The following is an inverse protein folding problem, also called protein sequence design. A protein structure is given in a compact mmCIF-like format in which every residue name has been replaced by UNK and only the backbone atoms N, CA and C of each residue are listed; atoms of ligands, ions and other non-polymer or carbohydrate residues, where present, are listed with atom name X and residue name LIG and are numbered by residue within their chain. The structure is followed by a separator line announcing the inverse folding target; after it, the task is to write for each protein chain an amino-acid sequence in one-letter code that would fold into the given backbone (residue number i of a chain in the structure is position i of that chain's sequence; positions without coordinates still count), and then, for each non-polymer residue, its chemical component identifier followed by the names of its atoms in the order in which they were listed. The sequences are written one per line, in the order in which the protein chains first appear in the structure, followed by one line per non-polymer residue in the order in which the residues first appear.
data_IF_377538142973
#
_entry.id   IF_377538142973
#
_cell.length_a   1.000
_cell.length_b   1.000
_cell.length_c   1.000
_cell.angle_alpha   90.00
_cell.angle_beta   90.00
_cell.angle_gamma   90.00
#
_symmetry.space_group_name_H-M   'P 1'
#
loop_
_entity.id
_entity.type
_entity.pdbx_description
1 polymer ?
#
# COMPACT_ATOMS: atom_id res chain seq x y z
N UNK A 1 -12.69 -29.86 11.57
CA UNK A 1 -11.75 -29.70 10.49
C UNK A 1 -11.51 -28.65 9.93
N UNK A 2 -11.66 -27.43 10.78
CA UNK A 2 -11.13 -26.25 10.06
C UNK A 2 -10.34 -25.63 11.15
N UNK A 3 -9.16 -25.27 10.97
CA UNK A 3 -8.03 -24.35 11.66
C UNK A 3 -8.87 -22.95 12.68
N UNK A 4 -9.89 -23.11 13.21
CA UNK A 4 -10.56 -21.95 13.96
C UNK A 4 -10.18 -22.21 15.67
N UNK A 5 -9.80 -21.06 16.03
CA UNK A 5 -9.41 -21.01 17.35
C UNK A 5 -10.89 -21.26 18.32
N UNK A 6 -11.17 -21.96 18.89
CA UNK A 6 -12.69 -22.27 19.66
C UNK A 6 -12.25 -21.75 21.03
N UNK A 7 -11.27 -21.98 22.17
CA UNK A 7 -11.16 -20.90 23.65
C UNK A 7 -9.81 -20.89 23.55
N UNK A 8 -9.64 -20.06 24.79
CA UNK A 8 -7.67 -20.26 25.29
C UNK A 8 -8.65 -20.28 27.42
N UNK A 9 -8.68 -20.89 27.56
CA UNK A 9 -8.52 -21.63 28.83
C UNK A 9 -7.23 -21.83 30.12
N UNK A 10 -7.25 -21.41 31.02
CA UNK A 10 -5.51 -21.70 31.81
C UNK A 10 -5.68 -23.20 32.21
N UNK A 11 -6.96 -24.01 32.04
CA UNK A 11 -6.68 -25.56 32.22
C UNK A 11 -7.61 -26.36 30.95
N UNK A 12 -7.10 -27.89 30.90
CA UNK A 12 -7.97 -28.43 29.80
C UNK A 12 -9.19 -28.60 30.03
N UNK A 13 -10.27 -28.67 29.87
CA UNK A 13 -11.34 -28.76 29.82
C UNK A 13 -11.88 -30.15 29.48
N UNK A 14 -12.78 -30.78 30.50
CA UNK A 14 -13.18 -32.13 29.72
C UNK A 14 -14.20 -32.13 28.17
N UNK A 15 -14.88 -30.90 28.16
CA UNK A 15 -15.87 -30.65 26.98
C UNK A 15 -14.56 -30.78 25.79
N UNK A 16 -13.56 -30.21 26.08
CA UNK A 16 -12.29 -29.54 24.80
C UNK A 16 -11.66 -31.17 24.57
N UNK A 17 -11.44 -32.29 25.26
CA UNK A 17 -10.66 -33.48 24.76
C UNK A 17 -10.62 -34.10 23.77
N UNK A 18 -11.84 -34.45 23.01
CA UNK A 18 -11.77 -34.62 21.44
C UNK A 18 -10.71 -33.18 20.35
N UNK A 19 -10.66 -32.46 20.86
CA UNK A 19 -10.07 -30.91 19.95
C UNK A 19 -8.18 -30.88 20.44
N UNK A 20 -8.01 -30.80 19.21
CA UNK A 20 -6.12 -30.55 19.04
C UNK A 20 -6.24 -29.08 20.21
N UNK A 21 -5.41 -28.98 20.87
CA UNK A 21 -4.73 -27.88 22.07
C UNK A 21 -3.54 -27.26 21.73
N UNK A 22 -3.05 -26.14 21.80
CA UNK A 22 -1.60 -25.79 21.92
C UNK A 22 -1.76 -25.16 23.24
N UNK A 23 -0.72 -25.45 23.91
CA UNK A 23 0.13 -25.03 25.10
C UNK A 23 0.56 -23.83 25.40
N UNK A 24 0.27 -23.09 26.44
CA UNK A 24 1.50 -21.58 26.67
C UNK A 24 2.00 -21.20 28.00
N UNK A 25 2.82 -20.98 28.25
CA UNK A 25 3.38 -20.89 29.51
C UNK A 25 2.86 -19.41 30.30
N UNK A 26 1.48 -18.68 30.05
CA UNK A 26 1.16 -17.51 30.64
C UNK A 26 -0.17 -17.86 30.04
N UNK A 27 -1.38 -17.82 30.73
CA UNK A 27 -2.99 -16.92 30.07
C UNK A 27 -3.42 -16.21 29.29
N UNK A 28 -2.31 -14.98 29.58
CA UNK A 28 -1.75 -13.61 28.80
C UNK A 28 -1.69 -14.00 27.64
N UNK A 29 -0.61 -14.88 26.98
CA UNK A 29 0.23 -15.43 25.99
C UNK A 29 -1.25 -16.08 25.13
N UNK A 30 -1.51 -17.41 25.83
CA UNK A 30 -2.65 -17.64 25.18
C UNK A 30 -3.91 -17.30 24.34
N UNK A 31 -3.98 -16.29 25.79
CA UNK A 31 -5.49 -14.82 25.18
C UNK A 31 -4.82 -14.08 24.13
N UNK A 32 -3.80 -13.73 24.05
CA UNK A 32 -3.19 -12.92 23.11
C UNK A 32 -2.96 -13.85 21.57
N UNK A 33 -2.77 -14.95 21.67
CA UNK A 33 -2.44 -15.66 20.42
C UNK A 33 -4.13 -16.09 20.02
N UNK A 34 -5.09 -16.13 20.87
CA UNK A 34 -6.40 -16.40 20.84
C UNK A 34 -7.30 -15.43 19.89
N UNK A 35 -6.93 -14.33 20.50
CA UNK A 35 -7.85 -13.04 20.02
C UNK A 35 -6.62 -12.56 18.85
N UNK A 36 -6.00 -12.79 18.73
CA UNK A 36 -5.08 -11.57 17.36
C UNK A 36 -5.64 -12.73 16.21
N UNK A 37 -5.50 -14.11 16.58
CA UNK A 37 -5.92 -14.80 15.11
C UNK A 37 -7.55 -14.90 14.95
N UNK A 38 -8.21 -14.52 15.89
CA UNK A 38 -9.66 -14.54 16.04
C UNK A 38 -9.67 -13.52 14.95
N UNK A 39 -9.15 -12.05 15.60
CA UNK A 39 -9.32 -10.89 14.63
C UNK A 39 -8.85 -10.48 13.35
N UNK A 40 -7.83 -10.93 12.89
CA UNK A 40 -7.20 -11.13 11.94
C UNK A 40 -8.15 -11.66 10.77
N UNK A 41 -8.66 -12.96 11.58
CA UNK A 41 -9.61 -13.81 10.54
C UNK A 41 -10.95 -13.13 10.26
N UNK A 42 -11.83 -12.50 11.22
CA UNK A 42 -12.92 -11.44 11.60
C UNK A 42 -12.39 -10.63 9.96
N UNK A 43 -11.41 -9.92 10.20
CA UNK A 43 -10.95 -8.68 9.47
C UNK A 43 -11.08 -9.07 7.95
N UNK A 44 -10.20 -10.34 7.80
CA UNK A 44 -9.94 -11.05 6.34
C UNK A 44 -11.66 -11.37 5.60
N UNK A 45 -12.45 -11.69 6.93
CA UNK A 45 -13.73 -12.34 6.08
C UNK A 45 -14.39 -11.07 5.78
N UNK A 46 -14.31 -10.15 6.63
CA UNK A 46 -15.22 -9.22 6.48
C UNK A 46 -14.92 -7.64 4.83
N UNK A 47 -13.36 -7.58 4.99
CA UNK A 47 -12.84 -7.48 3.62
C UNK A 47 -13.14 -8.31 2.66
N UNK A 48 -13.11 -9.55 2.36
CA UNK A 48 -13.66 -10.54 1.40
C UNK A 48 -15.06 -10.63 0.96
N UNK A 49 -15.91 -10.14 1.97
CA UNK A 49 -17.55 -9.45 1.56
C UNK A 49 -17.76 -7.81 1.45
N UNK A 50 -16.68 -6.97 1.62
CA UNK A 50 -16.83 -6.16 0.77
C UNK A 50 -16.20 -6.16 -0.30
N UNK A 51 -15.21 -7.08 -1.06
CA UNK A 51 -14.87 -7.06 -2.09
C UNK A 51 -15.47 -7.49 -3.32
N UNK A 52 -16.15 -8.38 -2.46
CA UNK A 52 -17.86 -9.32 -3.77
C UNK A 52 -18.86 -8.51 -3.48
N UNK A 53 -19.13 -7.46 -2.48
CA UNK A 53 -19.80 -6.71 -3.42
C UNK A 53 -19.84 -5.56 -3.91
N UNK A 54 -18.24 -5.42 -4.36
CA UNK A 54 -17.93 -4.29 -5.53
C UNK A 54 -17.99 -5.39 -6.85
N UNK A 55 -17.36 -5.82 -6.25
CA UNK A 55 -17.23 -7.27 -7.65
C UNK A 55 -18.40 -7.20 -8.42
N UNK A 56 -19.25 -7.71 -7.38
CA UNK A 56 -20.91 -8.23 -7.91
C UNK A 56 -21.52 -6.88 -8.43
N UNK A 57 -21.77 -5.94 -7.85
CA UNK A 57 -21.47 -4.06 -8.44
C UNK A 57 -21.16 -4.23 -10.12
N UNK A 58 -20.04 -4.55 -10.51
CA UNK A 58 -19.46 -4.48 -11.63
C UNK A 58 -19.61 -5.49 -12.77
N UNK A 59 -20.06 -6.68 -11.88
CA UNK A 59 -20.97 -7.91 -12.88
C UNK A 59 -22.09 -7.29 -13.42
N UNK A 60 -22.85 -6.42 -12.33
CA UNK A 60 -24.13 -6.22 -12.86
C UNK A 60 -24.18 -5.03 -14.56
N UNK A 61 -23.11 -4.30 -13.67
CA UNK A 61 -23.16 -3.72 -14.77
C UNK A 61 -22.66 -3.91 -16.31
N UNK A 62 -21.15 -5.08 -16.17
CA UNK A 62 -20.81 -5.45 -17.60
C UNK A 62 -21.99 -6.29 -17.91
N UNK A 63 -23.25 -7.55 -17.88
CA UNK A 63 -23.94 -7.59 -17.83
C UNK A 63 -25.12 -6.89 -18.87
N UNK A 64 -25.21 -5.66 -18.49
CA UNK A 64 -26.10 -4.34 -18.86
C UNK A 64 -25.79 -4.29 -20.72
N UNK A 65 -24.12 -4.19 -20.46
CA UNK A 65 -23.51 -3.41 -21.57
C UNK A 65 -23.36 -4.98 -22.40
N UNK A 66 -23.30 -6.28 -22.03
CA UNK A 66 -23.15 -7.41 -22.77
C UNK A 66 -24.55 -7.32 -23.82
N UNK A 67 -25.45 -7.25 -22.27
CA UNK A 67 -27.26 -7.00 -23.17
C UNK A 67 -27.06 -6.23 -24.67
N UNK A 68 -26.97 -4.97 -24.12
CA UNK A 68 -26.98 -4.08 -24.73
C UNK A 68 -25.96 -4.22 -26.39
N UNK A 69 -25.15 -4.79 -25.96
CA UNK A 69 -23.98 -5.35 -27.52
C UNK A 69 -24.56 -6.15 -28.25
N UNK A 70 -25.23 -7.40 -27.83
CA UNK A 70 -26.00 -7.95 -28.49
C UNK A 70 -27.18 -7.44 -29.13
N UNK A 71 -28.24 -6.46 -28.61
CA UNK A 71 -29.00 -5.84 -28.90
C UNK A 71 -28.54 -5.32 -30.26
N UNK A 72 -27.97 -4.39 -30.18
CA UNK A 72 -26.95 -3.45 -31.22
C UNK A 72 -26.21 -3.96 -31.99
N UNK A 73 -25.71 -5.13 -32.15
CA UNK A 73 -25.18 -6.51 -33.32
C UNK A 73 -26.68 -6.79 -33.87
N UNK A 74 -27.50 -7.20 -33.38
CA UNK A 74 -28.96 -7.26 -34.17
C UNK A 74 -29.35 -6.42 -34.90
N UNK A 75 -29.47 -4.92 -34.19
CA UNK A 75 -29.81 -4.02 -34.90
C UNK A 75 -29.04 -3.56 -35.97
N UNK A 76 -27.58 -3.51 -36.30
CA UNK A 76 -26.57 -3.32 -37.16
C UNK A 76 -26.70 -4.15 -38.33
N UNK A 77 -27.22 -5.32 -38.03
CA UNK A 77 -27.41 -6.77 -39.13
C UNK A 77 -29.12 -6.65 -40.19
N UNK A 78 -29.82 -6.39 -39.24
CA UNK A 78 -31.17 -6.18 -39.29
C UNK A 78 -30.92 -4.91 -40.32
N UNK A 79 -30.50 -3.52 -40.11
CA UNK A 79 -30.23 -2.53 -40.91
C UNK A 79 -29.80 -2.62 -42.52
N UNK A 80 -28.74 -3.41 -42.08
CA UNK A 80 -27.98 -3.45 -43.28
C UNK A 80 -28.53 -4.58 -44.54
N UNK A 81 -29.32 -5.58 -43.84
CA UNK A 81 -30.31 -6.27 -44.34
C UNK A 81 -31.46 -6.06 -45.21
N UNK A 82 -32.02 -5.04 -44.43
CA UNK A 82 -33.22 -4.15 -44.90
C UNK A 82 -32.75 -3.19 -46.15
N UNK A 83 -31.53 -2.68 -45.91
CA UNK A 83 -30.85 -1.82 -46.75
C UNK A 83 -30.47 -2.36 -48.26
N UNK A 84 -30.11 -3.63 -48.33
CA UNK A 84 -30.09 -4.60 -49.02
C UNK A 84 -31.13 -4.76 -49.78
N UNK A 85 -32.70 -5.56 -49.45
CA UNK A 85 -33.39 -5.54 -50.01
C UNK A 85 -33.62 -4.74 -50.80
N UNK A 86 -33.83 -3.44 -50.27
CA UNK A 86 -34.10 -2.38 -50.61
C UNK A 86 -33.59 -2.00 -52.14
N UNK A 87 -31.93 -2.07 -51.84
CA UNK A 87 -30.98 -2.28 -53.27
C UNK A 87 -31.90 -3.56 -54.14
N UNK A 88 -31.67 -4.47 -54.05
CA UNK A 88 -31.99 -5.63 -54.88
C UNK A 88 -33.24 -5.46 -55.67
N UNK A 89 -34.55 -4.45 -54.83
CA UNK A 89 -35.79 -4.58 -55.46
C UNK A 89 -35.89 -3.29 -55.58
N UNK A 90 -35.10 -1.88 -56.12
CA UNK A 90 -35.37 -1.10 -56.48
C UNK A 90 -36.06 -0.71 -57.47
N UNK A 91 -35.91 -1.32 -58.25
CA UNK A 91 -37.17 -0.79 -59.45
C UNK A 91 -38.37 -1.01 -59.32
N UNK A 92 -38.69 -2.81 -58.38
CA UNK A 92 -40.08 -3.04 -58.27
C UNK A 92 -40.55 -1.43 -57.27
N UNK A 93 -39.62 -1.25 -56.17
CA UNK A 93 -40.23 -0.46 -55.18
C UNK A 93 -40.39 0.82 -55.67
N UNK A 94 -39.54 1.64 -56.41
CA UNK A 94 -39.75 2.93 -57.33
C UNK A 94 -41.07 2.99 -58.05
N UNK A 95 -41.12 1.45 -58.79
CA UNK A 95 -42.95 1.75 -59.43
C UNK A 95 -44.09 1.76 -58.56
N UNK A 96 -43.75 1.03 -57.63
CA UNK A 96 -44.89 1.29 -56.60
C UNK A 96 -44.70 3.11 -55.86
N UNK A 97 -44.05 3.42 -55.46
CA UNK A 97 -43.59 4.83 -54.93
C UNK A 97 -44.32 5.49 -56.08
N UNK A 98 -43.94 5.59 -57.30
CA UNK A 98 -44.05 6.73 -58.18
C UNK A 98 -45.67 6.80 -58.62
N UNK A 99 -46.27 4.86 -58.86
CA UNK A 99 -48.13 5.05 -58.77
C UNK A 99 -48.11 5.16 -57.58
N UNK A 100 -48.41 5.20 -56.59
CA UNK A 100 -48.73 5.80 -55.45
C UNK A 100 -48.99 7.35 -55.13
N UNK A 101 -47.64 8.05 -55.32
CA UNK A 101 -47.72 9.60 -55.72
C UNK A 101 -48.15 10.18 -57.01
N UNK A 102 -48.51 9.15 -57.78
CA UNK A 102 -48.63 9.95 -59.27
C UNK A 102 -50.64 10.28 -59.17
N UNK A 103 -51.02 9.01 -58.41
CA UNK A 103 -52.82 8.58 -57.88
C UNK A 103 -53.21 9.99 -57.34
N UNK A 104 -52.38 9.88 -56.10
CA UNK A 104 -52.29 10.80 -55.38
C UNK A 104 -52.59 12.62 -55.98
N UNK A 105 -51.72 12.54 -56.86
CA UNK A 105 -51.21 14.17 -57.59
C UNK A 105 -52.84 13.85 -58.43
N UNK A 106 -53.34 13.35 -59.10
CA UNK A 106 -54.64 13.08 -59.89
C UNK A 106 -55.52 13.33 -58.99
N UNK A 107 -55.86 13.24 -57.28
CA UNK A 107 -56.79 13.65 -56.89
C UNK A 107 -57.64 12.57 -56.25
N UNK A 108 -56.89 11.36 -55.85
CA UNK A 108 -57.64 10.37 -55.70
C UNK A 108 -57.23 10.13 -54.18
N UNK A 109 -58.29 9.72 -53.11
CA UNK A 109 -57.49 9.24 -51.78
C UNK A 109 -57.24 8.21 -51.54
N UNK A 110 -56.31 8.21 -50.11
CA UNK A 110 -55.73 7.34 -49.73
C UNK A 110 -56.20 5.70 -49.79
N UNK A 111 -57.57 6.23 -49.33
CA UNK A 111 -57.90 5.13 -49.49
C UNK A 111 -58.76 3.92 -50.46
N UNK A 112 -58.77 4.64 -51.93
CA UNK A 112 -59.33 4.27 -52.82
C UNK A 112 -57.98 3.65 -53.68
N UNK A 113 -56.67 4.01 -53.25
CA UNK A 113 -55.62 3.95 -54.01
C UNK A 113 -55.03 2.54 -53.29
N UNK A 114 -55.34 2.53 -51.48
CA UNK A 114 -55.30 1.52 -51.25
C UNK A 114 -56.07 0.43 -51.55
N UNK A 115 -56.96 0.27 -51.66
CA UNK A 115 -58.26 -0.93 -52.16
C UNK A 115 -57.58 -1.18 -53.38
N UNK A 116 -57.50 -0.16 -54.50
CA UNK A 116 -56.82 -0.46 -56.04
C UNK A 116 -56.02 -1.97 -55.90
N UNK A 117 -54.79 -1.11 -55.33
CA UNK A 117 -53.47 -1.72 -54.77
C UNK A 117 -53.63 -3.43 -54.02
N UNK A 118 -54.66 -3.27 -52.94
CA UNK A 118 -55.11 -4.35 -52.52
C UNK A 118 -55.45 -5.82 -53.52
N UNK A 119 -56.68 -4.74 -54.27
CA UNK A 119 -57.32 -5.94 -55.74
C UNK A 119 -56.28 -6.50 -56.45
N UNK A 120 -55.64 -5.56 -56.53
CA UNK A 120 -54.05 -6.33 -57.57
C UNK A 120 -53.22 -7.40 -56.87
N UNK A 121 -53.21 -7.14 -55.39
CA UNK A 121 -52.12 -7.92 -54.68
C UNK A 121 -52.74 -9.40 -54.49
N UNK A 122 -53.83 -9.31 -54.79
CA UNK A 122 -54.85 -10.78 -55.00
C UNK A 122 -54.59 -11.58 -55.90
N UNK A 123 -54.35 -10.48 -56.95
CA UNK A 123 -53.91 -11.42 -58.27
C UNK A 123 -52.25 -12.10 -58.40
N UNK A 124 -51.08 -11.46 -57.55
CA UNK A 124 -50.13 -12.03 -56.94
C UNK A 124 -49.18 -11.00 -57.98
N UNK A 125 -49.47 -9.65 -58.15
CA UNK A 125 -48.74 -9.14 -58.99
C UNK A 125 -47.60 -8.41 -58.25
N UNK A 126 -46.06 -8.24 -58.88
CA UNK A 126 -45.26 -7.55 -58.18
C UNK A 126 -45.15 -6.21 -58.81
N UNK A 127 -45.29 -5.02 -58.16
CA UNK A 127 -45.20 -4.78 -56.88
C UNK A 127 -46.30 -4.49 -55.92
N UNK A 128 -47.50 -4.84 -56.37
CA UNK A 128 -48.34 -4.42 -55.77
C UNK A 128 -48.91 -5.60 -54.43
N UNK A 129 -47.45 -6.57 -54.07
CA UNK A 129 -47.59 -7.46 -53.46
C UNK A 129 -46.52 -6.86 -52.16
N UNK A 130 -45.79 -5.95 -52.38
CA UNK A 130 -45.33 -5.85 -51.17
C UNK A 130 -45.70 -4.63 -50.31
N UNK A 131 -47.20 -3.83 -50.64
CA UNK A 131 -47.64 -3.12 -50.24
C UNK A 131 -48.33 -3.94 -48.72
N UNK A 132 -48.05 -3.29 -47.58
CA UNK A 132 -48.53 -3.90 -46.15
C UNK A 132 -49.83 -2.78 -45.25
N UNK A 133 -48.90 -1.52 -45.85
CA UNK A 133 -49.96 -0.44 -45.11
C UNK A 133 -49.46 0.86 -45.24
N UNK A 134 -50.30 2.09 -45.45
CA UNK A 134 -49.86 3.17 -45.41
C UNK A 134 -50.10 4.28 -44.18
N UNK A 135 -49.27 5.09 -43.80
CA UNK A 135 -49.76 6.13 -42.89
C UNK A 135 -49.99 7.29 -43.60
N UNK A 136 -50.91 7.86 -43.76
CA UNK A 136 -51.39 9.24 -44.75
C UNK A 136 -50.07 10.45 -43.68
N UNK A 137 -50.34 10.94 -42.62
CA UNK A 137 -49.73 12.10 -42.39
C UNK A 137 -48.67 12.19 -42.18
N UNK A 138 -47.75 11.28 -41.95
CA UNK A 138 -46.24 10.51 -42.15
C UNK A 138 -45.48 10.35 -43.49
N UNK A 139 -46.44 10.32 -44.44
CA UNK A 139 -46.13 9.81 -45.66
C UNK A 139 -45.29 8.26 -45.49
N UNK A 140 -45.79 7.42 -44.68
CA UNK A 140 -44.60 6.46 -44.39
C UNK A 140 -45.69 4.87 -44.96
N UNK A 141 -44.74 4.72 -46.35
CA UNK A 141 -45.54 3.08 -46.55
C UNK A 141 -44.72 2.11 -46.17
N UNK A 142 -45.17 1.14 -45.12
CA UNK A 142 -44.80 -0.24 -45.10
C UNK A 142 -45.07 -1.31 -45.86
N UNK A 143 -43.72 -1.79 -46.17
CA UNK A 143 -43.72 -2.89 -47.28
C UNK A 143 -43.05 -4.27 -46.77
N UNK A 144 -43.33 -5.49 -47.01
CA UNK A 144 -43.24 -6.28 -46.79
C UNK A 144 -42.52 -7.65 -48.07
N UNK A 145 -40.98 -7.07 -47.87
CA UNK A 145 -40.35 -7.83 -49.03
C UNK A 145 -39.40 -9.05 -48.53
N UNK A 146 -38.71 -9.92 -48.98
CA UNK A 146 -38.31 -11.23 -48.88
C UNK A 146 -39.00 -11.44 -47.02
N UNK A 147 -40.25 -11.32 -46.83
CA UNK A 147 -40.40 -11.71 -45.57
C UNK A 147 -39.83 -10.97 -44.57
N UNK A 148 -39.42 -9.80 -44.93
CA UNK A 148 -39.20 -8.57 -44.03
C UNK A 148 -40.34 -6.80 -44.61
N UNK A 149 -40.73 -6.83 -43.21
CA UNK A 149 -41.43 -5.65 -43.02
C UNK A 149 -40.52 -4.28 -42.80
N UNK A 150 -40.44 -3.01 -43.69
CA UNK A 150 -40.03 -2.41 -43.24
C UNK A 150 -40.66 -0.85 -43.81
N UNK A 151 -40.40 -0.10 -43.29
CA UNK A 151 -41.15 1.46 -43.59
C UNK A 151 -40.06 1.81 -44.69
N UNK A 152 -40.49 2.55 -45.80
CA UNK A 152 -40.11 3.56 -46.71
C UNK A 152 -40.89 4.80 -46.88
N UNK A 153 -40.27 5.85 -46.59
CA UNK A 153 -40.76 7.49 -46.86
C UNK A 153 -40.92 7.72 -47.80
N UNK A 154 -42.79 8.33 -48.24
CA UNK A 154 -42.40 8.51 -49.78
C UNK A 154 -42.29 9.67 -50.09
N UNK A 155 -41.27 10.53 -48.86
CA UNK A 155 -40.90 12.08 -49.72
C UNK A 155 -39.67 11.31 -50.22
N UNK A 156 -38.80 10.44 -50.21
CA UNK A 156 -37.79 10.22 -49.96
C UNK A 156 -37.30 9.06 -51.32
N UNK A 157 -36.83 9.30 -52.34
CA UNK A 157 -36.16 7.87 -53.36
C UNK A 157 -35.92 6.84 -52.56
N UNK A 158 -36.30 5.93 -53.38
CA UNK A 158 -35.68 4.25 -52.77
C UNK A 158 -34.52 4.79 -52.56
N UNK A 159 -33.33 4.78 -53.20
CA UNK A 159 -32.06 5.11 -52.94
C UNK A 159 -31.83 6.00 -51.47
N UNK A 160 -32.21 6.57 -51.09
CA UNK A 160 -32.30 7.95 -50.28
C UNK A 160 -33.29 7.11 -48.78
N UNK A 161 -33.73 5.92 -48.95
CA UNK A 161 -34.49 5.11 -47.94
C UNK A 161 -33.46 3.81 -47.90
N UNK A 162 -32.78 3.44 -49.07
CA UNK A 162 -32.16 2.52 -48.67
C UNK A 162 -30.39 2.76 -47.96
N UNK A 163 -29.98 4.24 -48.29
CA UNK A 163 -29.28 4.90 -47.43
C UNK A 163 -29.25 5.19 -46.09
N UNK A 164 -30.53 5.75 -46.14
CA UNK A 164 -31.22 5.95 -44.48
C UNK A 164 -30.93 4.43 -43.36
N UNK A 165 -30.92 3.64 -44.03
CA UNK A 165 -31.00 1.80 -43.10
C UNK A 165 -29.33 1.35 -42.90
N UNK A 166 -28.24 1.95 -43.91
CA UNK A 166 -26.97 1.97 -43.97
C UNK A 166 -26.59 3.17 -43.10
N UNK A 167 -27.19 4.29 -43.25
CA UNK A 167 -26.81 5.26 -42.16
C UNK A 167 -27.36 4.97 -40.71
N UNK A 168 -27.94 4.32 -40.16
CA UNK A 168 -28.47 3.79 -39.13
C UNK A 168 -27.25 2.40 -38.64
N UNK A 169 -27.27 1.62 -39.68
CA UNK A 169 -26.45 0.64 -39.22
C UNK A 169 -24.83 1.07 -39.05
N UNK A 170 -24.32 2.13 -39.83
CA UNK A 170 -22.90 2.82 -39.53
C UNK A 170 -22.70 3.78 -38.20
N UNK A 171 -24.10 4.22 -37.81
CA UNK A 171 -23.95 4.65 -36.59
C UNK A 171 -24.62 3.95 -35.23
N UNK A 172 -25.14 2.77 -35.70
CA UNK A 172 -24.82 1.88 -34.77
C UNK A 172 -23.56 0.89 -34.31
N UNK A 173 -22.56 1.15 -35.38
CA UNK A 173 -21.34 0.22 -35.53
C UNK A 173 -20.65 1.20 -34.72
N UNK A 174 -20.42 2.47 -35.12
CA UNK A 174 -19.93 3.61 -34.32
C UNK A 174 -19.89 3.42 -32.51
N UNK A 175 -21.65 3.02 -32.47
CA UNK A 175 -21.82 3.04 -30.98
C UNK A 175 -21.30 1.56 -30.13
N UNK A 176 -21.27 0.80 -31.20
CA UNK A 176 -20.41 -0.86 -30.93
C UNK A 176 -19.20 -0.73 -30.37
N UNK A 177 -18.25 -0.01 -31.28
CA UNK A 177 -16.90 0.28 -30.85
C UNK A 177 -16.68 0.86 -29.38
N UNK A 178 -17.47 1.83 -28.96
CA UNK A 178 -17.31 2.28 -27.18
C UNK A 178 -17.72 1.09 -26.43
N UNK A 179 -19.09 0.39 -26.78
CA UNK A 179 -19.39 -0.47 -25.87
C UNK A 179 -18.65 -1.70 -25.47
N UNK A 180 -17.85 -1.83 -26.80
CA UNK A 180 -16.74 -3.20 -26.34
C UNK A 180 -15.63 -2.52 -25.80
N UNK A 181 -15.27 -1.32 -25.95
CA UNK A 181 -14.10 -0.63 -25.26
C UNK A 181 -14.98 -0.60 -23.46
N UNK A 182 -15.82 -0.17 -23.52
CA UNK A 182 -16.41 0.05 -21.89
C UNK A 182 -16.55 -1.71 -20.95
N UNK A 183 -17.06 -2.57 -22.25
CA UNK A 183 -16.73 -3.70 -21.26
C UNK A 183 -15.76 -4.55 -21.16
N UNK A 184 -14.90 -4.28 -21.58
CA UNK A 184 -12.98 -4.39 -21.49
C UNK A 184 -12.88 -3.46 -20.41
N UNK A 185 -13.23 -1.80 -20.45
CA UNK A 185 -12.79 -1.55 -19.02
C UNK A 185 -13.54 -2.30 -17.69
N UNK A 186 -14.52 -2.57 -17.79
CA UNK A 186 -15.37 -3.44 -16.70
C UNK A 186 -14.98 -4.63 -16.57
N UNK A 187 -14.20 -5.50 -17.39
CA UNK A 187 -13.43 -6.71 -17.33
C UNK A 187 -12.47 -6.44 -16.34
N UNK A 188 -11.53 -5.70 -17.04
CA UNK A 188 -10.80 -5.44 -16.27
C UNK A 188 -10.98 -4.97 -15.18
N UNK A 189 -11.31 -4.06 -14.81
CA UNK A 189 -11.95 -3.70 -13.06
C UNK A 189 -12.10 -4.97 -12.88
N UNK A 190 -12.71 -5.54 -13.16
CA UNK A 190 -13.40 -6.83 -11.53
C UNK A 190 -11.83 -7.63 -12.10
N UNK A 191 -10.93 -8.01 -12.45
CA UNK A 191 -10.23 -8.29 -12.55
C UNK A 191 -8.93 -7.64 -11.19
N UNK A 192 -8.81 -6.45 -11.05
CA UNK A 192 -8.07 -5.60 -10.47
C UNK A 192 -8.81 -5.54 -8.99
N UNK A 193 -10.19 -5.75 -9.09
CA UNK A 193 -10.45 -5.99 -7.73
C UNK A 193 -10.31 -7.00 -7.10
N UNK A 194 -10.51 -7.89 -7.66
CA UNK A 194 -10.08 -9.71 -6.90
C UNK A 194 -8.75 -9.20 -6.73
N UNK A 195 -7.62 -9.24 -7.73
CA UNK A 195 -5.94 -9.47 -6.99
C UNK A 195 -6.10 -8.33 -6.09
N UNK A 196 -6.55 -6.86 -5.74
CA UNK A 196 -6.58 -6.21 -4.58
C UNK A 196 -7.00 -6.89 -3.42
N UNK A 197 -7.69 -7.60 -3.60
CA UNK A 197 -9.41 -7.90 -2.67
C UNK A 197 -8.14 -9.75 -2.16
N UNK A 198 -7.55 -10.41 -2.93
CA UNK A 198 -6.35 -11.35 -2.46
C UNK A 198 -5.62 -10.74 -1.75
N UNK A 199 -4.55 -9.71 -2.63
CA UNK A 199 -3.50 -9.36 -1.51
C UNK A 199 -3.97 -8.61 -0.37
N UNK A 200 -4.85 -7.85 -0.23
CA UNK A 200 -5.41 -7.24 1.39
C UNK A 200 -5.58 -8.53 2.28
N UNK A 201 -6.79 -9.96 1.62
CA UNK A 201 -6.93 -10.50 2.59
C UNK A 201 -5.54 -11.26 3.02
N UNK A 202 -4.59 -12.26 2.04
CA UNK A 202 -3.36 -12.37 2.81
C UNK A 202 -2.41 -11.98 3.42
N UNK A 203 -2.73 -10.24 3.43
CA UNK A 203 -2.20 -9.72 4.28
C UNK A 203 -2.79 -9.62 5.51
N UNK A 204 -3.81 -9.54 5.72
CA UNK A 204 -4.47 -9.55 7.23
C UNK A 204 -4.83 -11.23 7.53
N UNK A 205 -4.77 -12.12 7.12
CA UNK A 205 -4.41 -13.45 7.90
C UNK A 205 -3.21 -13.39 8.04
N UNK A 206 -1.87 -13.14 7.76
CA UNK A 206 -0.79 -13.06 8.48
C UNK A 206 -0.67 -12.46 9.93
N UNK A 207 -0.75 -13.06 11.27
CA UNK A 207 -0.53 -12.94 12.30
C UNK A 207 0.51 -11.54 12.84
N UNK A 208 -0.18 -10.55 13.03
CA UNK A 208 1.56 -9.13 13.36
C UNK A 208 2.22 -9.66 13.68
N UNK A 209 3.30 -9.14 13.53
CA UNK A 209 4.54 -9.75 14.11
C UNK A 209 4.96 -8.96 15.21
N UNK A 210 4.82 -10.48 16.07
CA UNK A 210 4.95 -10.39 17.67
C UNK A 210 6.20 -9.17 17.80
N UNK A 211 5.36 -8.36 18.75
CA UNK A 211 6.09 -7.03 19.47
C UNK A 211 7.10 -7.87 20.54
N UNK A 212 8.62 -7.60 20.04
CA UNK A 212 9.36 -7.99 21.05
C UNK A 212 8.62 -7.07 22.63
N UNK A 213 8.53 -7.25 23.73
CA UNK A 213 8.31 -6.65 25.05
C UNK A 213 9.50 -5.39 25.18
N UNK A 214 9.48 -4.00 24.71
CA UNK A 214 10.77 -3.33 24.74
C UNK A 214 11.49 -3.18 26.18
N UNK A 215 12.67 -3.45 26.17
CA UNK A 215 13.33 -3.19 27.33
C UNK A 215 12.51 -1.80 28.07
N UNK A 216 13.25 -1.39 29.02
CA UNK A 216 12.78 -0.02 29.49
C UNK A 216 13.74 0.84 29.03
N UNK A 217 15.44 0.43 29.00
CA UNK A 217 16.55 0.55 28.09
C UNK A 217 16.13 1.55 26.98
N UNK A 218 15.34 0.40 25.80
CA UNK A 218 15.66 0.92 24.45
C UNK A 218 14.96 2.42 24.24
N UNK A 219 13.96 3.14 25.12
CA UNK A 219 13.75 4.69 24.89
C UNK A 219 15.01 5.75 25.40
N UNK A 220 16.00 4.64 25.69
CA UNK A 220 17.46 5.34 25.31
C UNK A 220 18.54 5.14 24.15
N UNK A 221 19.74 6.22 24.32
CA UNK A 221 20.93 5.86 23.07
C UNK A 221 21.01 4.42 24.09
N UNK A 222 21.65 2.92 23.70
CA UNK A 222 21.77 2.09 24.66
C UNK A 222 22.67 0.98 23.79
N UNK A 223 23.52 0.12 24.30
CA UNK A 223 23.67 -0.81 23.81
C UNK A 223 24.86 -1.53 24.90
N UNK A 224 25.17 -3.01 24.75
CA UNK A 224 25.88 -3.46 25.92
C UNK A 224 27.39 -3.33 25.73
N UNK A 225 27.94 -3.10 26.57
CA UNK A 225 29.72 -3.07 26.31
C UNK A 225 30.09 -4.47 25.89
N UNK A 226 31.10 -4.41 25.62
CA UNK A 226 31.80 -5.61 25.09
C UNK A 226 32.31 -6.70 26.51
N UNK A 227 32.12 -6.14 27.52
CA UNK A 227 32.09 -6.60 29.18
C UNK A 227 30.67 -6.87 29.66
N UNK A 228 29.73 -7.17 28.66
CA UNK A 228 28.36 -7.28 29.05
C UNK A 228 27.52 -6.45 29.87
N UNK A 229 28.23 -4.83 30.37
CA UNK A 229 27.50 -3.58 30.66
C UNK A 229 26.45 -3.10 30.42
N UNK A 230 25.64 -3.09 30.82
CA UNK A 230 24.47 -2.33 29.97
C UNK A 230 25.41 -0.85 30.05
N UNK A 231 25.08 0.15 28.98
CA UNK A 231 25.79 1.69 29.19
C UNK A 231 24.11 2.47 28.03
N UNK A 232 23.75 3.49 28.86
CA UNK A 232 22.43 4.15 28.13
C UNK A 232 22.95 5.36 28.06
N UNK A 233 22.45 6.65 26.87
CA UNK A 233 22.65 7.44 27.06
C UNK A 233 21.58 8.45 26.21
N UNK A 234 21.37 9.65 27.01
CA UNK A 234 19.96 10.59 26.51
C UNK A 234 19.82 10.85 25.04
N UNK A 235 18.84 11.02 24.37
CA UNK A 235 18.09 10.93 22.82
C UNK A 235 18.14 12.57 23.04
N UNK A 236 17.91 12.92 23.68
CA UNK A 236 17.37 14.79 23.82
C UNK A 236 17.39 15.16 25.21
N UNK A 237 17.12 16.28 25.80
CA UNK A 237 17.26 17.37 27.13
C UNK A 237 16.11 15.84 27.98
N UNK A 238 15.10 15.73 27.71
CA UNK A 238 13.70 15.13 28.47
C UNK A 238 14.52 13.50 29.01
N UNK A 239 15.43 13.00 28.03
CA UNK A 239 16.00 11.71 28.02
C UNK A 239 16.90 11.73 29.40
N UNK A 240 17.75 12.90 28.71
CA UNK A 240 19.14 12.84 29.50
C UNK A 240 18.36 13.49 31.79
N UNK A 241 17.47 14.27 31.77
CA UNK A 241 16.86 14.46 32.29
C UNK A 241 16.73 13.27 33.51
N UNK A 242 15.97 12.21 32.88
CA UNK A 242 15.37 10.94 33.28
C UNK A 242 16.30 9.94 33.22
N UNK A 243 16.94 9.99 32.70
CA UNK A 243 18.45 8.94 33.21
C UNK A 243 18.86 9.55 34.45
N UNK A 244 19.44 10.49 34.74
CA UNK A 244 20.18 11.34 35.80
C UNK A 244 19.02 11.16 36.81
N UNK A 245 17.89 11.59 36.83
CA UNK A 245 16.75 12.05 38.10
C UNK A 245 16.32 10.26 38.18
N UNK A 246 16.11 9.35 36.88
CA UNK A 246 15.54 7.77 37.28
C UNK A 246 15.88 7.09 37.63
N UNK A 247 17.53 6.93 36.86
CA UNK A 247 17.86 5.66 36.26
C UNK A 247 19.05 5.44 37.00
N UNK A 248 19.94 6.69 37.52
CA UNK A 248 21.29 6.47 38.04
C UNK A 248 20.93 5.76 39.44
N UNK A 249 22.01 5.21 39.97
CA UNK A 249 22.41 4.60 41.10
C UNK A 249 23.72 5.09 41.79
N UNK A 250 23.92 5.07 42.90
CA UNK A 250 24.78 5.41 43.84
C UNK A 250 26.57 4.68 43.25
N UNK A 251 26.44 3.29 42.32
CA UNK A 251 27.48 3.40 42.18
C UNK A 251 27.66 2.98 40.21
N UNK A 252 26.82 3.89 39.82
CA UNK A 252 26.56 4.12 38.45
C UNK A 252 28.07 5.31 38.00
N UNK A 253 28.42 4.96 36.45
CA UNK A 253 29.49 6.06 35.96
C UNK A 253 28.78 7.00 34.95
N UNK A 254 29.08 8.22 35.57
CA UNK A 254 28.70 9.32 34.39
C UNK A 254 29.49 9.75 33.54
N UNK A 255 29.14 9.65 32.24
CA UNK A 255 30.05 10.27 31.03
C UNK A 255 29.44 11.63 30.51
N UNK A 256 30.26 12.64 30.38
CA UNK A 256 29.60 13.87 29.27
C UNK A 256 31.20 14.40 28.63
N UNK A 257 30.67 14.30 27.24
CA UNK A 257 31.66 14.83 26.21
C UNK A 257 31.92 16.46 26.51
N UNK A 258 33.05 16.92 26.65
CA UNK A 258 33.69 18.11 26.95
C UNK A 258 33.34 19.27 25.94
N UNK A 259 31.78 19.38 25.54
CA UNK A 259 31.37 20.41 24.01
C UNK A 259 29.83 20.03 24.36
N UNK A 260 29.48 21.09 23.96
CA UNK A 260 28.23 21.60 24.40
C UNK A 260 27.05 20.94 23.22
N UNK A 261 26.01 20.08 24.11
CA UNK A 261 24.83 19.37 23.26
C UNK A 261 25.45 17.68 23.26
N UNK A 262 26.31 17.48 24.24
CA UNK A 262 26.82 15.86 24.17
C UNK A 262 25.25 15.54 25.41
N UNK A 263 25.20 14.19 25.08
CA UNK A 263 24.45 13.35 26.13
C UNK A 263 25.10 13.23 27.28
N UNK A 264 24.17 12.98 28.54
CA UNK A 264 24.71 12.21 29.66
C UNK A 264 24.66 10.72 29.10
N UNK A 265 25.47 10.29 29.99
CA UNK A 265 25.72 8.61 29.12
C UNK A 265 26.00 7.78 30.88
N UNK A 266 25.55 6.66 31.05
CA UNK A 266 25.64 6.03 32.63
C UNK A 266 26.08 4.60 31.91
N UNK A 267 26.94 4.15 32.60
CA UNK A 267 27.13 2.64 32.45
C UNK A 267 26.73 1.84 33.98
N UNK A 268 25.70 1.09 33.76
CA UNK A 268 25.33 0.71 35.03
C UNK A 268 25.67 -0.62 35.22
N UNK A 269 26.83 -0.12 36.31
CA UNK A 269 28.20 -0.68 37.18
C UNK A 269 27.26 -2.35 37.58
N UNK A 270 26.28 -2.43 38.27
CA UNK A 270 26.02 -3.10 39.52
C UNK A 270 26.72 -3.43 40.15
N UNK A 271 27.24 -2.23 40.75
CA UNK A 271 27.88 -2.46 42.04
C UNK A 271 30.17 -3.08 41.47
N UNK A 272 30.07 -3.17 40.32
CA UNK A 272 31.15 -3.65 39.94
C UNK A 272 32.54 -2.87 39.43
N UNK A 273 33.54 -2.36 39.39
CA UNK A 273 34.53 -1.69 38.94
C UNK A 273 34.33 -1.96 36.83
N UNK A 274 33.79 -1.35 36.31
CA UNK A 274 33.71 -1.44 34.93
C UNK A 274 35.55 -1.51 34.33
N UNK A 275 35.54 -2.72 33.22
CA UNK A 275 36.89 -2.68 32.49
C UNK A 275 36.94 -1.06 31.74
N UNK A 276 38.36 -0.91 31.38
CA UNK A 276 38.68 0.43 30.68
C UNK A 276 38.33 0.57 29.76
N UNK A 277 38.12 -1.35 28.97
CA UNK A 277 37.31 -1.15 27.68
C UNK A 277 35.89 -0.50 27.47
N UNK A 278 34.86 -0.67 28.37
CA UNK A 278 33.85 -0.10 28.74
C UNK A 278 33.54 0.92 28.87
N UNK A 279 34.43 1.50 29.60
CA UNK A 279 34.94 3.00 29.95
C UNK A 279 35.07 3.79 28.37
N UNK A 280 35.83 3.07 27.85
CA UNK A 280 36.27 3.75 26.51
C UNK A 280 35.04 3.89 25.26
N UNK A 281 34.17 2.85 25.46
CA UNK A 281 33.19 2.63 24.68
C UNK A 281 32.04 3.87 25.27
N UNK A 282 31.88 3.69 26.39
CA UNK A 282 30.93 4.94 26.43
C UNK A 282 31.29 5.85 26.93
N UNK A 283 32.35 6.15 26.22
CA UNK A 283 32.99 7.67 26.16
C UNK A 283 33.09 8.22 24.39
N UNK A 284 33.03 7.00 23.55
CA UNK A 284 32.66 7.12 22.47
C UNK A 284 31.49 7.37 22.43
N UNK A 285 30.44 6.52 22.70
CA UNK A 285 28.90 6.65 22.56
C UNK A 285 28.61 8.39 23.05
N UNK A 286 29.40 9.13 24.15
CA UNK A 286 28.84 10.38 24.59
C UNK A 286 29.68 11.27 24.25
N UNK A 287 31.08 11.09 23.20
CA UNK A 287 31.60 11.59 21.87
C UNK A 287 30.91 11.84 20.83
N UNK A 288 30.61 10.31 20.54
CA UNK A 288 30.05 10.73 18.87
C UNK A 288 28.31 10.69 18.88
N UNK A 289 27.99 11.17 19.74
CA UNK A 289 26.51 11.22 19.63
C UNK A 289 26.17 13.19 20.72
N UNK A 290 27.77 13.54 20.49
CA UNK A 290 27.43 15.07 20.84
C UNK A 290 27.46 15.88 19.77
N UNK A 291 27.38 17.54 19.87
CA UNK A 291 27.37 18.64 18.55
C UNK A 291 28.36 18.65 17.93
N UNK A 292 29.78 17.88 18.20
CA UNK A 292 31.16 17.37 17.84
C UNK A 292 30.72 16.81 16.62
N UNK A 293 29.55 16.01 16.22
CA UNK A 293 29.88 15.39 15.25
C UNK A 293 29.19 16.08 14.04
N UNK A 294 28.13 17.25 14.09
CA UNK A 294 27.51 17.70 13.89
C UNK A 294 28.38 18.89 13.07
N UNK A 295 29.55 19.61 14.17
CA UNK A 295 30.88 19.96 13.60
C UNK A 295 31.92 19.86 13.16
N UNK A 296 32.10 18.20 12.57
CA UNK A 296 33.05 17.18 11.78
C UNK A 296 34.31 17.30 12.35
N UNK A 297 34.50 17.32 13.76
CA UNK A 297 35.47 17.42 14.59
C UNK A 297 35.13 15.60 14.39
N UNK A 298 37.13 15.50 14.71
CA UNK A 298 38.05 13.88 14.76
C UNK A 298 37.71 13.33 16.10
N UNK A 299 37.96 14.02 16.80
CA UNK A 299 37.71 13.69 17.97
C UNK A 299 36.98 14.66 19.55
N UNK A 300 36.91 14.36 20.28
CA UNK A 300 36.72 15.09 21.65
C UNK A 300 37.08 14.83 22.91
N UNK A 301 37.59 15.48 23.91
CA UNK A 301 37.63 15.25 25.47
C UNK A 301 36.20 14.55 25.94
N UNK A 302 36.50 13.34 26.58
CA UNK A 302 35.41 13.22 27.42
C UNK A 302 35.61 13.54 29.17
N UNK A 303 34.77 13.54 29.62
CA UNK A 303 35.22 13.19 31.20
C UNK A 303 33.89 12.37 31.93
N UNK A 304 34.32 11.40 33.31
CA UNK A 304 33.43 11.12 33.49
C UNK A 304 33.57 11.43 35.23
N UNK A 305 32.37 11.30 35.90
CA UNK A 305 32.21 11.79 37.53
C UNK A 305 31.66 10.35 38.16
N UNK A 306 31.66 10.32 39.33
CA UNK A 306 30.69 9.64 39.95
C UNK A 306 29.23 10.62 40.03
N UNK A 307 27.98 9.44 40.73
CA UNK A 307 26.80 10.21 40.67
C UNK A 307 26.80 11.48 42.06
N UNK A 308 27.39 11.18 43.30
CA UNK A 308 27.35 12.02 43.70
C UNK A 308 27.70 13.68 43.47
N UNK A 309 28.58 13.44 42.64
CA UNK A 309 29.66 15.09 41.95
C UNK A 309 28.28 15.34 40.50
N UNK A 310 26.96 14.91 40.75
CA UNK A 310 26.16 15.67 39.30
C UNK A 310 24.85 16.09 40.69
N UNK A 311 24.70 17.40 40.49
CA UNK A 311 23.90 18.54 41.15
C UNK A 311 23.15 19.13 40.03
N UNK A 312 21.46 19.49 40.55
CA UNK A 312 20.76 20.48 40.15
C UNK A 312 20.28 21.70 40.73
N UNK A 313 21.25 21.67 41.39
CA UNK A 313 21.24 22.63 42.40
C UNK A 313 22.11 23.99 41.98
N UNK A 314 21.47 24.92 40.82
CA UNK A 314 23.09 25.89 40.33
C UNK A 314 23.77 26.77 41.43
N UNK A 315 24.91 27.29 41.74
CA UNK A 315 25.54 28.22 42.34
C UNK A 315 25.08 29.41 42.78
N UNK A 316 24.78 29.83 43.82
CA UNK A 316 24.24 31.38 44.29
C UNK A 316 24.12 32.19 43.22
N UNK A 317 23.07 32.76 42.95
CA UNK A 317 22.69 34.00 41.87
C UNK A 317 22.76 33.10 40.29
N UNK A 318 23.00 32.03 40.15
CA UNK A 318 22.71 31.69 38.44
C UNK A 318 21.10 30.75 38.92
N UNK A 319 20.98 30.91 36.98
CA UNK A 319 19.76 29.96 36.59
C UNK A 319 20.25 28.95 35.63
N UNK A 320 19.83 27.56 36.39
CA UNK A 320 19.98 26.26 35.45
C UNK A 320 19.24 25.94 34.46
N UNK A 321 19.56 25.93 33.67
CA UNK A 321 18.31 25.42 32.21
C UNK A 321 17.88 24.27 32.36
N UNK A 322 16.59 23.92 31.49
CA UNK A 322 16.25 22.35 31.64
C UNK A 322 17.34 21.89 30.67
N UNK A 323 17.56 20.46 31.63
CA UNK A 323 18.43 19.93 30.82
C UNK A 323 20.19 19.97 31.84
N UNK A 324 20.67 20.50 31.84
CA UNK A 324 21.79 21.00 32.44
C UNK A 324 21.21 20.25 34.30
N UNK A 325 23.14 20.17 34.39
CA UNK A 325 23.21 19.62 35.49
C UNK A 325 25.01 20.55 36.25
N UNK A 326 25.30 20.67 37.20
CA UNK A 326 25.88 21.56 37.66
C UNK A 326 27.09 19.81 38.20
N UNK A 327 28.19 20.02 37.68
CA UNK A 327 29.37 19.05 38.30
C UNK A 327 30.03 19.42 39.27
N UNK A 328 30.39 18.81 40.50
CA UNK A 328 31.24 19.18 41.86
C UNK A 328 32.37 18.11 41.52
N UNK A 329 33.26 19.08 42.54
CA UNK A 329 34.64 17.69 42.46
C UNK A 329 35.32 18.11 41.15
N UNK A 330 36.49 17.39 40.88
CA UNK A 330 37.24 17.05 39.64
C UNK A 330 37.07 15.98 39.15
N UNK A 331 36.97 15.85 37.38
CA UNK A 331 36.45 15.22 36.69
C UNK A 331 37.60 14.47 35.80
N UNK A 332 37.27 13.30 35.68
CA UNK A 332 38.94 12.03 35.30
C UNK A 332 38.07 12.34 33.66
N UNK A 333 39.31 11.81 32.96
CA UNK A 333 39.49 12.84 31.41
C UNK A 333 40.00 11.70 30.55
N UNK A 334 38.95 11.16 29.36
CA UNK A 334 39.78 10.60 28.54
C UNK A 334 39.94 11.52 27.27
N UNK A 335 41.58 11.49 27.07
CA UNK A 335 41.52 12.48 25.80
C UNK A 335 41.24 12.01 24.47
N UNK A 336 41.18 12.86 23.38
CA UNK A 336 41.33 12.27 21.99
C UNK A 336 40.24 11.08 21.87
N UNK A 337 39.12 11.33 22.59
CA UNK A 337 38.23 10.23 22.21
C UNK A 337 37.55 10.34 20.75
N UNK A 338 37.64 9.64 19.87
CA UNK A 338 37.40 9.69 17.92
C UNK A 338 36.01 9.76 18.10
N UNK A 339 35.63 10.27 17.14
CA UNK A 339 33.78 10.40 16.46
C UNK A 339 33.66 9.00 15.95
N UNK A 340 32.93 7.97 16.10
CA UNK A 340 32.53 6.91 15.18
C UNK A 340 31.28 6.45 15.45
N UNK A 341 30.70 5.65 15.24
CA UNK A 341 29.73 4.38 15.72
C UNK A 341 29.44 3.24 14.80
N UNK A 342 28.80 2.29 15.20
CA UNK A 342 28.92 1.36 14.28
C UNK A 342 27.19 0.85 14.29
N UNK A 343 26.84 0.71 12.80
CA UNK A 343 25.56 0.03 13.04
C UNK A 343 25.33 -1.61 12.79
N UNK A 344 24.91 -1.94 13.40
CA UNK A 344 24.84 -3.44 12.82
C UNK A 344 22.97 -4.16 12.68
N UNK A 345 23.35 -5.33 12.66
CA UNK A 345 22.13 -6.73 12.51
C UNK A 345 22.36 -7.71 13.73
N UNK A 346 21.81 -8.31 14.39
CA UNK A 346 22.12 -9.35 15.46
C UNK A 346 21.04 -10.04 15.24
N UNK A 347 21.38 -11.37 15.24
CA UNK A 347 20.06 -12.42 15.26
C UNK A 347 20.05 -11.96 16.69
N UNK A 348 18.01 -12.40 17.11
CA UNK A 348 18.08 -12.44 18.32
C UNK A 348 16.59 -12.93 18.30
N UNK A 349 16.48 -14.36 18.64
CA UNK A 349 14.87 -14.84 18.65
C UNK A 349 14.60 -15.24 17.04
N UNK A 350 15.46 -15.31 16.54
CA UNK A 350 15.39 -16.00 14.88
C UNK A 350 14.65 -15.11 14.26
N UNK A 351 15.15 -13.65 14.62
CA UNK A 351 14.97 -12.82 14.09
C UNK A 351 16.01 -11.11 14.25
N UNK A 352 16.34 -10.70 12.55
CA UNK A 352 17.54 -9.68 12.91
C UNK A 352 17.08 -8.20 13.41
N UNK A 353 17.77 -8.00 14.14
CA UNK A 353 17.70 -6.79 15.00
C UNK A 353 18.85 -5.99 14.59
N UNK A 354 18.40 -4.41 14.30
CA UNK A 354 19.24 -3.36 14.28
C UNK A 354 19.58 -3.15 15.67
N UNK A 355 21.12 -3.06 16.08
CA UNK A 355 21.50 -2.93 16.98
C UNK A 355 22.76 -1.31 16.52
N UNK A 356 22.88 -0.19 17.22
CA UNK A 356 24.23 0.46 16.78
C UNK A 356 24.48 1.05 18.36
N UNK A 357 25.70 1.50 18.11
CA UNK A 357 26.57 2.08 19.28
C UNK A 357 28.13 1.88 19.02
N UNK A 358 29.10 2.23 20.18
CA UNK A 358 30.45 2.02 19.71
C UNK A 358 31.00 1.09 18.99
N UNK A 359 31.96 1.19 18.14
CA UNK A 359 32.60 0.11 16.83
C UNK A 359 32.52 -0.91 17.48
N UNK A 360 33.50 -0.56 18.37
CA UNK A 360 34.03 -2.29 18.90
C UNK A 360 32.82 -3.42 19.66
N UNK A 361 32.05 -2.18 20.61
CA UNK A 361 30.63 -2.88 21.05
C UNK A 361 29.64 -3.93 20.30
N UNK A 362 29.32 -3.28 19.18
CA UNK A 362 28.61 -3.65 18.08
C UNK A 362 29.04 -4.81 17.53
N UNK A 363 30.42 -4.28 16.54
CA UNK A 363 31.27 -5.39 16.37
C UNK A 363 31.31 -6.92 17.01
N UNK A 364 31.67 -6.81 18.48
CA UNK A 364 31.10 -8.13 19.04
C UNK A 364 30.19 -8.61 19.19
N UNK A 365 28.76 -8.12 18.97
CA UNK A 365 27.63 -8.77 19.12
C UNK A 365 26.73 -8.59 17.95
N UNK A 366 27.63 -8.05 16.41
CA UNK A 366 26.42 -8.05 15.24
C UNK A 366 27.10 -9.47 14.00
N UNK A 367 26.07 -10.07 14.01
CA UNK A 367 26.62 -10.80 12.75
C UNK A 367 27.21 -10.41 11.50
N UNK A 368 26.44 -8.59 11.54
CA UNK A 368 27.07 -7.76 10.33
C UNK A 368 26.83 -6.38 10.36
N UNK A 369 27.65 -5.28 9.93
CA UNK A 369 27.82 -4.32 10.69
C UNK A 369 28.31 -3.32 9.47
N UNK A 370 28.20 -1.87 9.54
CA UNK A 370 28.63 -0.88 8.87
C UNK A 370 29.33 -0.20 10.00
N UNK A 371 30.70 0.74 9.90
CA UNK A 371 31.42 1.81 10.70
C UNK A 371 30.78 2.97 10.11
N UNK A 372 30.73 3.83 10.97
CA UNK A 372 30.02 5.42 10.59
C UNK A 372 31.10 6.53 11.28
N UNK A 373 31.41 7.29 10.67
CA UNK A 373 32.19 8.62 11.14
C UNK A 373 31.58 9.48 10.12
N UNK A 374 31.89 11.21 11.42
CA UNK A 374 31.49 11.98 10.45
C UNK A 374 31.54 12.34 9.31
N UNK A 375 30.72 13.23 8.54
CA UNK A 375 30.73 13.23 7.08
C UNK A 375 29.32 14.01 5.83
N UNK A 376 29.75 13.90 4.83
CA UNK A 376 28.79 14.71 4.29
C UNK A 376 27.54 13.92 3.52
N UNK A 377 26.78 13.14 4.12
CA UNK A 377 25.70 12.33 3.85
C UNK A 377 24.48 13.03 4.88
N UNK A 378 23.57 13.20 4.43
CA UNK A 378 22.16 13.43 5.90
C UNK A 378 21.83 11.95 5.95
N UNK A 379 21.21 12.10 7.02
CA UNK A 379 20.46 10.97 7.90
C UNK A 379 20.08 9.58 6.68
N UNK A 380 18.76 10.44 6.01
CA UNK A 380 17.77 9.48 5.41
C UNK A 380 18.60 9.06 4.10
N UNK A 381 19.27 9.57 3.31
CA UNK A 381 19.95 8.98 2.21
C UNK A 381 20.94 7.66 3.07
N UNK A 382 21.62 8.21 4.19
CA UNK A 382 23.06 7.45 4.48
C UNK A 382 21.94 5.78 5.12
N UNK A 383 21.13 6.24 5.83
CA UNK A 383 20.01 5.21 5.96
C UNK A 383 19.85 4.22 5.17
N UNK A 384 19.19 4.13 4.20
CA UNK A 384 18.90 3.80 2.93
C UNK A 384 20.14 3.03 2.31
N UNK A 385 21.30 3.51 2.62
CA UNK A 385 22.71 3.17 1.92
C UNK A 385 23.30 2.28 3.01
N UNK A 386 23.05 2.05 4.39
CA UNK A 386 23.48 1.52 5.29
C UNK A 386 22.79 0.32 5.30
N UNK A 387 21.37 0.32 5.00
CA UNK A 387 20.02 -0.76 4.48
C UNK A 387 20.79 -1.46 3.48
N UNK A 388 21.30 -0.84 2.44
CA UNK A 388 21.78 -1.88 1.20
C UNK A 388 22.83 -2.52 1.71
N UNK A 389 23.78 -1.94 2.22
CA UNK A 389 25.11 -2.23 2.95
C UNK A 389 25.09 -3.50 3.49
N UNK A 390 24.23 -3.70 4.56
CA UNK A 390 24.36 -4.41 5.81
C UNK A 390 23.07 -5.49 5.15
N UNK A 391 21.90 -5.37 3.68
CA UNK A 391 21.62 -6.48 3.44
C UNK A 391 22.55 -7.37 2.35
N UNK A 392 23.85 -6.78 2.00
CA UNK A 392 24.64 -7.24 0.61
C UNK A 392 25.78 -8.61 1.59
N UNK A 393 26.10 -7.53 3.27
CA UNK A 393 27.07 -8.21 3.88
C UNK A 393 26.89 -9.54 4.74
N UNK A 394 25.14 -8.82 5.18
CA UNK A 394 24.65 -9.97 6.39
C UNK A 394 24.09 -11.52 5.09
N UNK A 395 23.58 -12.38 6.42
CA UNK A 395 23.31 -13.78 6.41
C UNK A 395 22.09 -13.67 5.02
N UNK A 396 22.09 -14.33 4.12
CA UNK A 396 21.33 -14.67 2.91
C UNK A 396 19.74 -14.53 3.43
N UNK A 397 19.30 -15.25 4.11
CA UNK A 397 18.17 -15.83 4.98
C UNK A 397 17.60 -14.42 5.70
N UNK A 398 18.20 -13.15 5.82
CA UNK A 398 18.29 -12.01 6.60
C UNK A 398 17.92 -10.77 5.33
N UNK A 399 18.58 -11.33 3.93
CA UNK A 399 18.36 -10.15 3.01
C UNK A 399 17.16 -9.60 3.00
N UNK A 400 16.12 -10.57 3.06
CA UNK A 400 14.65 -9.99 2.49
C UNK A 400 14.26 -9.34 3.90
N UNK A 401 14.17 -9.29 4.64
CA UNK A 401 13.75 -9.01 6.18
C UNK A 401 14.88 -7.46 6.46
N UNK A 402 15.82 -7.20 5.93
CA UNK A 402 17.17 -6.61 6.14
C UNK A 402 16.56 -5.30 5.47
N UNK A 403 16.11 -6.02 4.07
CA UNK A 403 15.88 -4.56 3.14
C UNK A 403 13.86 -3.91 3.62
N UNK A 404 13.10 -5.06 4.01
CA UNK A 404 11.82 -4.42 4.42
C UNK A 404 11.81 -4.17 6.20
N UNK A 405 13.20 -3.81 6.24
CA UNK A 405 13.51 -3.13 7.75
C UNK A 405 13.00 -1.83 7.95
N UNK A 406 11.81 -0.74 8.66
CA UNK A 406 11.74 0.38 8.66
C UNK A 406 13.08 1.83 8.48
N UNK A 407 13.30 2.19 7.77
CA UNK A 407 14.44 3.38 8.00
C UNK A 407 14.33 3.99 9.02
N UNK A 408 13.58 4.62 9.76
CA UNK A 408 13.47 5.35 11.22
C UNK A 408 14.40 3.92 12.22
N UNK A 409 14.55 2.88 12.12
CA UNK A 409 15.00 1.77 13.12
C UNK A 409 16.51 2.05 12.97
N UNK A 410 17.20 2.44 11.54
CA UNK A 410 18.48 2.59 11.53
C UNK A 410 18.95 4.25 11.55
N UNK A 411 17.97 5.08 11.34
CA UNK A 411 18.29 6.54 11.61
C UNK A 411 17.80 7.27 12.98
N UNK A 412 17.67 6.67 13.84
CA UNK A 412 18.31 6.60 15.15
C UNK A 412 19.09 6.53 15.76
N UNK A 413 20.28 5.73 15.09
CA UNK A 413 21.40 5.19 15.73
C UNK A 413 22.40 5.74 14.78
N UNK A 414 22.52 7.23 13.74
CA UNK A 414 22.94 8.09 13.12
C UNK A 414 23.02 9.64 14.13
N UNK A 415 24.07 9.58 14.76
CA UNK A 415 24.15 10.81 15.30
C UNK A 415 24.25 12.28 14.44
N UNK A 416 23.63 12.95 15.38
CA UNK A 416 23.07 14.04 14.77
C UNK A 416 24.16 15.11 13.60
N UNK A 417 23.67 15.38 12.73
CA UNK A 417 24.38 16.06 12.00
C UNK A 417 24.62 14.93 10.09
N UNK A 418 25.39 15.14 9.46
CA UNK A 418 25.87 14.17 8.42
C UNK A 418 27.05 13.65 8.84
N UNK A 419 26.83 12.31 8.07
CA UNK A 419 28.30 11.24 8.39
C UNK A 419 28.77 10.64 6.96
N UNK A 420 29.04 9.52 7.11
CA UNK A 420 29.26 8.83 6.02
C UNK A 420 29.67 7.11 6.22
N UNK A 421 29.80 6.49 5.36
CA UNK A 421 30.29 4.62 5.88
C UNK A 421 31.63 5.16 5.92
N UNK A 422 32.25 4.71 6.72
CA UNK A 422 33.71 4.32 6.53
C UNK A 422 34.26 3.25 5.85
N UNK A 423 35.34 3.66 4.75
CA UNK A 423 36.04 2.43 3.72
C UNK A 423 36.19 2.07 4.15
N UNK A 424 36.06 0.48 3.87
CA UNK A 424 36.51 -0.98 4.46
C UNK A 424 35.93 -1.92 5.44
N UNK A 425 34.62 -0.73 6.21
CA UNK A 425 33.62 -1.46 7.05
C UNK A 425 32.72 -2.15 6.36
#
# INVERSE_FOLDING_TARGET
DEGQWIDATPFQLTKYKSFRCETYNTLNQALDEYYTKRRSKERAAQLSKEVEQQIAKQKRVLERQQNALKGTKRDIRRNRKIGDIIYRNVNSLRFLLRRLLKEKREGRSWKQILSDIEQEKETGGIPASYLQSLQPEGLILNVEVEGRSFPLNLRHSIQENASHYYIKAKKAEKKLKGLKEAIQQSETKIEELTQQGIQEMRKEERPPPKRRKRAWYEKFRWFHSSDGLLVIGGRDTTTNEMIIKRHMEPHDIVFHADIRGAPFVLIKTQGEEPPERTMQEAAELAASYSKAWKEMLTSVNVYWISPEQVTKTPPPGQYLEKGAFVIRGSKNYLRNVPLQVAIGIKSEDGQPMVIGGPVEAITKEADTYVKLVPGTQKSSPLAKRIRKTLAKKGPEQWRRRILNTPLQRIQKFIPLGRGRIKPGS
#
